data_IF_341786410555
#
_entry.id   IF_341786410555
#
_cell.length_a   1.000
_cell.length_b   1.000
_cell.length_c   1.000
_cell.angle_alpha   90.00
_cell.angle_beta   90.00
_cell.angle_gamma   90.00
#
_symmetry.space_group_name_H-M   'P 1'
#
loop_
_entity.id
_entity.type
_entity.pdbx_description
1 polymer ?
#
# COMPACT_ATOMS: atom_id res chain seq x y z
N UNK A 1 13.97 15.74 5.36
CA UNK A 1 13.75 17.09 6.27
C UNK A 1 11.96 17.35 5.89
N UNK A 2 10.84 16.82 6.82
CA UNK A 2 9.65 17.14 6.29
C UNK A 2 9.32 18.36 6.92
N UNK A 3 8.82 19.44 5.86
CA UNK A 3 8.25 20.97 6.03
C UNK A 3 7.07 20.70 6.81
N UNK A 4 7.16 21.03 8.19
CA UNK A 4 5.60 20.95 8.48
C UNK A 4 4.33 21.90 7.50
N UNK A 5 3.32 21.19 7.38
CA UNK A 5 2.03 21.75 6.56
C UNK A 5 1.27 22.59 7.26
N UNK A 6 1.25 24.18 7.63
CA UNK A 6 0.57 25.10 7.90
C UNK A 6 -1.27 24.88 7.74
N UNK A 7 -2.03 25.16 8.62
CA UNK A 7 -3.95 24.73 8.67
C UNK A 7 -4.17 24.72 7.05
N UNK A 8 -3.99 25.61 6.35
CA UNK A 8 -4.29 25.90 5.39
C UNK A 8 -4.34 25.03 4.33
N UNK A 9 -3.45 24.12 4.49
CA UNK A 9 -3.06 22.86 3.53
C UNK A 9 -3.77 21.76 4.65
N UNK A 10 -4.37 21.52 5.67
CA UNK A 10 -4.98 20.04 6.09
C UNK A 10 -6.50 20.09 5.10
N UNK A 11 -7.43 20.71 4.91
CA UNK A 11 -8.36 20.64 3.91
C UNK A 11 -7.86 19.70 2.90
N UNK A 12 -6.53 20.31 2.10
CA UNK A 12 -5.75 19.06 0.93
C UNK A 12 -5.23 17.91 1.54
N UNK A 13 -4.84 17.89 2.71
CA UNK A 13 -4.36 16.26 3.33
C UNK A 13 -5.68 15.60 3.29
N UNK A 14 -7.06 16.15 4.04
CA UNK A 14 -8.11 15.71 4.16
C UNK A 14 -9.03 15.05 3.08
N UNK A 15 -8.86 16.04 2.18
CA UNK A 15 -9.40 16.00 0.59
C UNK A 15 -8.83 14.38 -0.14
N UNK A 16 -7.59 15.47 -0.22
CA UNK A 16 -6.36 13.76 -0.44
C UNK A 16 -7.07 12.48 0.29
N UNK A 17 -6.99 12.40 1.24
CA UNK A 17 -6.75 11.12 2.34
C UNK A 17 -8.55 10.52 2.08
N UNK A 18 -9.53 11.87 1.68
CA UNK A 18 -11.04 11.06 1.61
C UNK A 18 -11.12 10.90 0.33
N UNK A 19 -10.17 10.99 -1.02
CA UNK A 19 -10.19 10.20 -2.23
C UNK A 19 -9.68 9.23 -2.18
N UNK A 20 -8.34 9.33 -1.56
CA UNK A 20 -8.13 7.45 -1.03
C UNK A 20 -8.65 6.57 -0.30
N UNK A 21 -9.41 6.99 0.54
CA UNK A 21 -10.26 6.14 1.66
C UNK A 21 -11.53 5.64 0.03
N UNK A 22 -11.63 6.37 -0.74
CA UNK A 22 -13.14 5.79 -1.60
C UNK A 22 -12.49 4.86 -2.56
N UNK A 23 -11.20 4.81 -2.78
CA UNK A 23 -10.75 3.76 -3.33
C UNK A 23 -10.50 2.00 -2.47
N UNK A 24 -10.41 2.44 -1.13
CA UNK A 24 -9.98 1.46 -0.10
C UNK A 24 -11.37 0.09 -0.70
N UNK A 25 -11.14 -0.98 -0.09
CA UNK A 25 -11.87 -1.84 0.02
C UNK A 25 -13.16 -1.86 1.04
N UNK A 26 -14.38 -2.03 0.98
CA UNK A 26 -15.43 -1.84 1.95
C UNK A 26 -15.54 -3.18 3.08
N UNK A 27 -14.67 -4.25 2.79
CA UNK A 27 -14.70 -5.50 3.30
C UNK A 27 -13.23 -5.42 4.23
N UNK A 28 -13.33 -6.52 5.58
CA UNK A 28 -12.30 -6.40 5.91
C UNK A 28 -11.03 -6.64 5.13
N UNK A 29 -9.89 -6.26 5.41
CA UNK A 29 -8.81 -6.64 4.40
C UNK A 29 -7.25 -5.70 5.58
N UNK A 30 -5.94 -6.06 5.49
CA UNK A 30 -5.13 -5.39 5.93
C UNK A 30 -4.79 -4.07 5.17
N UNK A 31 -4.25 -3.14 5.90
CA UNK A 31 -3.79 -2.23 4.72
C UNK A 31 -2.44 -1.53 5.51
N UNK A 32 -1.50 -1.65 4.17
CA UNK A 32 -0.36 -1.34 3.98
C UNK A 32 -0.39 0.22 3.97
N UNK A 33 -0.11 0.82 4.89
CA UNK A 33 0.07 2.85 5.56
C UNK A 33 1.19 3.01 4.44
N UNK A 34 2.19 2.41 4.69
CA UNK A 34 3.69 2.89 4.76
C UNK A 34 4.75 1.46 4.78
N UNK A 35 6.03 1.62 4.03
CA UNK A 35 7.27 0.36 4.00
C UNK A 35 7.79 1.25 3.43
N UNK A 36 8.97 1.90 4.44
CA UNK A 36 9.96 2.63 4.35
C UNK A 36 11.10 1.89 4.72
N UNK A 37 12.52 2.19 3.93
CA UNK A 37 14.13 1.33 4.16
C UNK A 37 14.79 3.01 3.81
N UNK A 38 15.80 2.86 4.83
CA UNK A 38 16.99 4.01 4.93
C UNK A 38 17.34 4.17 3.71
N UNK A 39 17.83 4.93 2.67
CA UNK A 39 18.17 5.21 1.58
C UNK A 39 19.60 4.52 1.50
N UNK A 40 20.36 4.71 2.56
CA UNK A 40 21.95 3.81 2.13
C UNK A 40 21.01 2.44 2.36
N UNK A 41 20.47 1.70 2.93
CA UNK A 41 20.08 0.31 2.87
C UNK A 41 19.04 -0.23 1.57
N UNK A 42 18.94 0.83 0.79
CA UNK A 42 17.93 0.51 0.01
C UNK A 42 19.00 -0.60 -1.33
N UNK A 43 18.02 -1.08 -1.59
CA UNK A 43 18.87 -2.36 -2.97
C UNK A 43 19.04 -3.90 -1.86
N UNK A 44 19.52 -3.59 -1.13
CA UNK A 44 19.58 -5.27 0.05
C UNK A 44 18.81 -6.16 -0.18
N UNK A 45 17.21 -6.14 -0.49
CA UNK A 45 16.13 -6.62 0.11
C UNK A 45 15.52 -6.81 1.47
N UNK A 46 15.68 -5.95 2.32
CA UNK A 46 15.28 -5.49 2.99
C UNK A 46 13.64 -5.26 3.34
N UNK A 47 13.38 -4.12 2.69
CA UNK A 47 11.53 -4.01 2.43
C UNK A 47 11.14 -5.26 1.84
N UNK A 48 11.67 -6.16 0.79
CA UNK A 48 10.83 -7.31 0.45
C UNK A 48 10.75 -8.13 1.80
N UNK A 49 12.07 -8.20 2.60
CA UNK A 49 12.41 -9.33 3.96
C UNK A 49 10.93 -8.52 4.48
N UNK A 50 10.78 -7.29 5.05
CA UNK A 50 9.52 -6.65 5.65
C UNK A 50 8.39 -7.12 5.24
N UNK A 51 7.70 -6.94 3.77
CA UNK A 51 6.92 -6.96 3.37
C UNK A 51 6.56 -8.59 3.53
N UNK A 52 7.09 -10.11 3.27
CA UNK A 52 6.81 -10.97 3.26
C UNK A 52 6.84 -11.20 4.81
N UNK A 53 7.54 -10.89 5.85
CA UNK A 53 7.04 -11.27 7.11
C UNK A 53 5.71 -10.85 7.25
N UNK A 54 5.29 -9.53 6.78
CA UNK A 54 3.87 -9.12 7.57
C UNK A 54 3.20 -9.85 6.75
N UNK A 55 3.48 -10.28 5.40
CA UNK A 55 1.96 -11.01 4.20
C UNK A 55 2.03 -12.26 4.91
N UNK A 56 2.90 -12.97 5.03
CA UNK A 56 2.84 -14.03 6.24
C UNK A 56 1.84 -14.00 7.40
N UNK A 57 1.83 -13.48 8.26
CA UNK A 57 1.06 -13.21 9.06
C UNK A 57 -0.35 -12.79 8.58
N UNK A 58 -0.23 -12.15 7.76
CA UNK A 58 -2.12 -11.47 7.03
C UNK A 58 -2.47 -12.71 6.63
N UNK A 59 -1.51 -13.92 5.54
CA UNK A 59 -1.94 -14.81 5.00
C UNK A 59 -2.79 -16.19 6.60
N UNK A 60 -2.11 -16.10 7.13
CA UNK A 60 -2.36 -16.81 8.47
C UNK A 60 -3.53 -16.42 9.32
N UNK A 61 -3.96 -15.06 9.18
CA UNK A 61 -5.10 -14.90 9.29
C UNK A 61 -6.22 -14.92 8.53
N UNK A 62 -5.75 -15.37 7.03
CA UNK A 62 -6.72 -15.50 5.62
C UNK A 62 -7.62 -14.01 5.19
N UNK A 63 -6.78 -12.90 5.53
CA UNK A 63 -6.99 -11.70 5.26
C UNK A 63 -6.67 -11.48 3.86
N UNK A 64 -7.16 -10.44 3.22
CA UNK A 64 -7.28 -9.35 1.58
C UNK A 64 -6.08 -8.63 2.17
N UNK A 65 -5.34 -8.04 1.33
CA UNK A 65 -4.25 -6.98 1.78
C UNK A 65 -4.32 -6.06 0.62
N UNK A 66 -4.52 -4.80 0.97
CA UNK A 66 -4.95 -3.75 0.29
C UNK A 66 -3.18 -2.73 0.49
N UNK A 67 -3.05 -1.61 -0.78
CA UNK A 67 -2.09 -0.79 -0.72
C UNK A 67 -2.44 0.33 -1.76
N UNK A 68 -1.80 1.26 -1.84
CA UNK A 68 -1.21 1.97 -2.53
C UNK A 68 -0.23 2.22 -3.03
N UNK A 69 0.49 1.92 -4.82
CA UNK A 69 1.83 2.11 -5.14
C UNK A 69 2.38 3.59 -5.46
N UNK A 70 2.94 4.35 -5.18
CA UNK A 70 2.85 5.75 -5.66
C UNK A 70 3.85 5.98 -6.96
N UNK A 71 5.06 4.76 -7.20
CA UNK A 71 5.61 4.80 -8.24
C UNK A 71 5.23 3.25 -8.96
N UNK A 72 6.02 3.51 -10.16
CA UNK A 72 6.18 2.21 -11.32
C UNK A 72 7.03 0.76 -10.92
N UNK A 73 7.74 1.26 -9.75
CA UNK A 73 9.06 0.61 -9.55
C UNK A 73 8.36 -0.28 -8.17
N UNK A 74 7.75 0.57 -7.68
CA UNK A 74 6.71 -0.17 -6.41
C UNK A 74 5.76 -1.29 -6.76
N UNK A 75 4.89 -0.23 -7.64
CA UNK A 75 3.55 -1.51 -7.98
C UNK A 75 4.37 -2.55 -8.64
N UNK A 76 5.57 -2.54 -9.63
CA UNK A 76 5.96 -3.83 -9.60
C UNK A 76 6.66 -4.80 -9.01
N UNK A 77 7.13 -4.05 -7.61
CA UNK A 77 6.81 -5.01 -6.33
C UNK A 77 6.14 -5.44 -5.77
N UNK A 78 5.11 -4.88 -5.70
CA UNK A 78 3.81 -5.07 -5.25
C UNK A 78 2.87 -6.45 -5.99
N UNK A 79 3.07 -6.50 -7.18
CA UNK A 79 3.01 -7.37 -8.37
C UNK A 79 3.52 -8.87 -7.99
N UNK A 80 4.70 -8.50 -7.49
CA UNK A 80 5.47 -10.04 -7.26
C UNK A 80 5.19 -10.80 -6.18
N UNK A 81 4.48 -10.11 -5.74
CA UNK A 81 3.62 -10.82 -4.13
C UNK A 81 2.10 -10.62 -4.58
N UNK A 82 1.37 -11.07 -5.67
CA UNK A 82 0.50 -11.39 -5.96
C UNK A 82 -0.50 -9.98 -5.50
N UNK A 83 -0.48 -9.10 -5.57
CA UNK A 83 -1.24 -7.60 -5.42
C UNK A 83 -1.61 -7.53 -7.31
N UNK A 84 -3.02 -7.57 -7.40
CA UNK A 84 -3.58 -6.76 -8.67
C UNK A 84 -3.42 -5.44 -8.58
N UNK A 85 -3.49 -5.10 -9.68
CA UNK A 85 -4.19 -3.38 -9.86
C UNK A 85 -5.42 -3.06 -9.84
N UNK A 86 -6.16 -2.40 -9.33
CA UNK A 86 -7.45 -2.27 -9.13
C UNK A 86 -7.64 -0.85 -10.07
N UNK A 87 -7.23 0.43 -9.52
CA UNK A 87 -7.25 1.59 -10.30
C UNK A 87 -6.51 2.56 -9.88
N UNK A 88 -6.80 3.82 -10.59
CA UNK A 88 -5.50 4.54 -10.65
C UNK A 88 -5.91 5.96 -9.32
N UNK A 89 -5.18 6.75 -9.23
CA UNK A 89 -6.08 7.56 -7.20
C UNK A 89 -5.35 8.87 -8.05
N UNK A 90 -5.80 10.02 -8.55
CA UNK A 90 -5.28 10.85 -9.06
C UNK A 90 -5.74 12.44 -8.80
N UNK A 91 -5.79 12.92 -7.67
CA UNK A 91 -6.66 13.90 -6.90
C UNK A 91 -6.33 15.12 -7.54
N UNK A 92 -4.73 15.28 -7.63
CA UNK A 92 -4.60 16.77 -8.15
C UNK A 92 -2.61 16.46 -8.40
N UNK A 93 -2.50 15.62 -8.39
CA UNK A 93 -1.11 15.14 -7.98
C UNK A 93 -0.03 13.41 -9.04
N UNK A 94 1.08 13.53 -9.15
CA UNK A 94 1.19 11.68 -9.32
C UNK A 94 0.72 10.93 -8.91
N UNK A 95 -0.06 9.80 -9.61
CA UNK A 95 -0.43 8.84 -9.62
C UNK A 95 -0.18 8.13 -8.77
N UNK A 96 -0.97 7.09 -7.92
CA UNK A 96 -1.14 5.67 -7.38
C UNK A 96 -1.74 5.22 -7.87
N UNK A 97 -1.52 3.83 -7.33
CA UNK A 97 -1.82 2.75 -8.20
C UNK A 97 -2.85 1.69 -6.88
N UNK A 98 -4.12 2.09 -6.53
CA UNK A 98 -4.51 1.12 -5.72
C UNK A 98 -4.32 -0.52 -6.11
N UNK A 99 -3.98 -1.13 -4.98
CA UNK A 99 -3.82 -2.58 -5.27
C UNK A 99 -4.07 -3.08 -4.33
N UNK A 100 -4.59 -5.08 -4.76
CA UNK A 100 -5.12 -5.74 -3.73
C UNK A 100 -4.54 -7.23 -3.98
N UNK A 101 -4.53 -7.79 -2.67
CA UNK A 101 -3.97 -8.97 -2.45
C UNK A 101 -5.41 -9.97 -2.19
N UNK A 102 -6.04 -10.49 -2.86
CA UNK A 102 -6.79 -11.55 -2.05
C UNK A 102 -6.50 -12.66 -0.94
N UNK A 103 -6.97 -12.92 -0.13
CA UNK A 103 -6.64 -13.78 1.05
C UNK A 103 -5.96 -15.01 0.61
N UNK A 104 -4.75 -15.52 0.83
CA UNK A 104 -4.89 -16.63 0.22
C UNK A 104 -5.20 -17.68 1.08
N UNK A 105 -6.48 -18.60 0.84
CA UNK A 105 -6.58 -19.76 1.87
C UNK A 105 -5.89 -20.91 1.31
N UNK A 106 -5.37 -21.42 2.21
CA UNK A 106 -4.36 -22.23 2.38
C UNK A 106 -5.45 -23.47 2.10
N UNK A 107 -5.45 -24.00 1.21
CA UNK A 107 -6.08 -25.29 0.16
C UNK A 107 -5.55 -26.49 0.96
N UNK A 108 -6.12 -26.47 2.02
CA UNK A 108 -6.70 -27.96 3.00
C UNK A 108 -7.21 -27.76 4.77
N UNK A 109 -8.43 -28.28 3.98
CA UNK A 109 -9.24 -28.56 5.22
C UNK A 109 -9.87 -29.76 4.57
#
# INVERSE_FOLDING_TARGET
>A
MFRAIGLRHLSIVRAMDAEYASFRPHYPHWYLTDLAVDPGSQGLGIGSALLRDRLAKVDANGLPAYLEATTPASRRLYERYGFAFIDTINPEGPAAFAMVRPAQRDADS
#
